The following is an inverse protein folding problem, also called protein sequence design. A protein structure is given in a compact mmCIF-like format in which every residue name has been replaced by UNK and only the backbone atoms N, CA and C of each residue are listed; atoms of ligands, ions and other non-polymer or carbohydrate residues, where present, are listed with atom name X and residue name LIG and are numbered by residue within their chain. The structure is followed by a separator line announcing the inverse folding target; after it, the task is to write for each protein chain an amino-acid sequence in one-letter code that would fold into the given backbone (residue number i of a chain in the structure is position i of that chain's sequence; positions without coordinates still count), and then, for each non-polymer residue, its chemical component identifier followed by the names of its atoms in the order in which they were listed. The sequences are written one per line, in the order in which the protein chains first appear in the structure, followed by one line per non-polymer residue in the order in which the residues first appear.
data_IF_169666737694
#
_entry.id   IF_169666737694
#
_cell.length_a   1.000
_cell.length_b   1.000
_cell.length_c   1.000
_cell.angle_alpha   90.00
_cell.angle_beta   90.00
_cell.angle_gamma   90.00
#
_symmetry.space_group_name_H-M   'P 1'
#
loop_
_entity.id
_entity.type
_entity.pdbx_description
1 polymer ?
#
# COMPACT_ATOMS: atom_id res chain seq x y z
N UNK A 1 -18.42 -17.82 -1.86
CA UNK A 1 -17.47 -17.12 -0.85
C UNK A 1 -15.94 -17.54 -0.99
N UNK A 2 -15.47 -16.34 -1.59
CA UNK A 2 -13.84 -16.52 -1.22
C UNK A 2 -13.60 -16.14 0.52
N UNK A 3 -13.28 -17.12 1.47
CA UNK A 3 -12.64 -17.41 2.48
C UNK A 3 -11.22 -16.18 2.37
N UNK A 4 -11.23 -14.85 2.84
CA UNK A 4 -9.84 -14.25 2.86
C UNK A 4 -9.39 -14.33 4.29
N UNK A 5 -8.60 -16.08 3.45
CA UNK A 5 -7.86 -15.95 5.13
C UNK A 5 -6.17 -15.20 4.93
N UNK A 6 -6.24 -14.39 5.37
CA UNK A 6 -4.95 -13.75 5.70
C UNK A 6 -3.48 -14.67 5.23
N UNK A 7 -2.54 -14.98 4.03
CA UNK A 7 -1.81 -16.31 4.26
C UNK A 7 -0.76 -15.84 5.41
N UNK A 8 -0.19 -16.86 5.61
CA UNK A 8 0.43 -17.60 6.85
C UNK A 8 0.80 -16.15 7.77
N UNK A 9 0.55 -15.86 8.77
CA UNK A 9 0.32 -14.62 9.70
C UNK A 9 1.73 -13.69 9.46
N UNK A 10 1.14 -12.54 8.69
CA UNK A 10 2.02 -11.49 9.07
C UNK A 10 2.07 -10.66 10.27
N UNK A 11 3.47 -11.27 11.12
CA UNK A 11 3.37 -11.11 12.39
C UNK A 11 3.41 -9.75 13.12
N UNK A 12 2.54 -8.52 13.41
CA UNK A 12 3.41 -7.34 13.91
C UNK A 12 3.92 -7.00 14.51
N UNK A 13 5.10 -6.40 14.51
CA UNK A 13 6.54 -6.70 15.27
C UNK A 13 5.89 -5.59 16.78
N UNK A 14 5.86 -6.23 17.89
CA UNK A 14 5.54 -5.52 19.08
C UNK A 14 6.60 -4.82 19.57
N UNK A 15 6.05 -3.52 20.19
CA UNK A 15 6.75 -2.76 20.67
C UNK A 15 8.11 -1.98 20.13
N UNK A 16 8.44 -1.75 18.64
CA UNK A 16 9.29 -1.26 17.85
C UNK A 16 9.50 -0.05 17.39
N UNK A 17 10.47 0.23 16.87
CA UNK A 17 11.46 1.18 16.80
C UNK A 17 10.78 1.73 15.04
N UNK A 18 10.01 3.34 14.77
CA UNK A 18 10.15 3.71 13.28
C UNK A 18 11.51 3.83 12.48
N UNK A 19 11.83 2.76 11.54
CA UNK A 19 13.46 2.36 11.25
C UNK A 19 13.90 1.76 10.25
N UNK A 20 14.82 2.08 9.34
CA UNK A 20 14.88 0.57 8.70
C UNK A 20 14.20 -0.45 8.18
N UNK A 21 14.99 -1.11 9.39
CA UNK A 21 14.81 -2.76 10.50
C UNK A 21 13.20 -3.26 10.10
N UNK A 22 12.38 -2.09 10.94
CA UNK A 22 11.23 -1.93 10.71
C UNK A 22 10.77 -2.27 9.50
N UNK A 23 11.30 -1.57 8.56
CA UNK A 23 10.70 -1.07 6.96
C UNK A 23 10.97 -2.56 6.24
N UNK A 24 12.46 -2.71 6.40
CA UNK A 24 12.86 -4.17 6.01
C UNK A 24 11.72 -5.19 6.36
N UNK A 25 11.57 -5.80 7.38
CA UNK A 25 10.98 -6.72 7.90
C UNK A 25 9.49 -6.38 7.01
N UNK A 26 8.30 -5.39 6.95
CA UNK A 26 6.99 -5.47 6.50
C UNK A 26 7.67 -5.56 5.09
N UNK A 27 8.47 -5.00 4.51
CA UNK A 27 8.94 -5.17 2.86
C UNK A 27 8.95 -6.71 2.71
N UNK A 28 9.81 -7.29 3.56
CA UNK A 28 10.05 -9.03 3.55
C UNK A 28 8.96 -9.46 3.04
N UNK A 29 7.52 -8.97 4.23
CA UNK A 29 6.70 -9.45 4.20
C UNK A 29 5.62 -9.39 2.98
N UNK A 30 5.52 -8.16 2.24
CA UNK A 30 5.19 -8.05 1.14
C UNK A 30 5.69 -8.60 -0.23
N UNK A 31 7.11 -9.38 -0.01
CA UNK A 31 7.57 -9.96 -1.20
C UNK A 31 7.19 -11.19 -1.16
N UNK A 32 7.35 -11.77 0.24
CA UNK A 32 6.42 -12.84 0.36
C UNK A 32 4.88 -12.97 -0.25
N UNK A 33 3.97 -12.02 -0.22
CA UNK A 33 2.95 -12.02 -0.88
C UNK A 33 3.40 -11.67 -2.27
N UNK A 34 3.97 -11.15 -2.60
CA UNK A 34 4.18 -10.61 -4.38
C UNK A 34 4.14 -12.52 -5.11
N UNK A 35 4.86 -13.40 -4.28
CA UNK A 35 5.30 -14.55 -4.69
C UNK A 35 3.64 -15.59 -4.77
N UNK A 36 2.90 -15.18 -4.10
CA UNK A 36 1.67 -15.24 -4.75
C UNK A 36 0.84 -15.34 -5.59
N UNK A 37 1.13 -14.28 -6.50
CA UNK A 37 0.36 -13.70 -8.04
C UNK A 37 1.57 -14.78 -8.50
N UNK A 38 0.32 -15.34 -9.75
CA UNK A 38 1.03 -15.81 -10.84
C UNK A 38 1.96 -15.38 -11.77
N UNK A 39 3.12 -15.45 -12.24
CA UNK A 39 3.76 -14.74 -13.21
C UNK A 39 3.53 -14.93 -14.75
N UNK A 40 3.41 -13.67 -14.93
CA UNK A 40 2.39 -13.33 -16.19
C UNK A 40 3.57 -12.47 -17.20
N UNK A 41 3.45 -12.48 -18.65
CA UNK A 41 4.39 -11.28 -19.18
C UNK A 41 4.09 -10.07 -19.01
N UNK A 42 2.70 -9.63 -18.62
CA UNK A 42 2.31 -8.41 -18.73
C UNK A 42 2.32 -7.85 -17.22
N UNK A 43 2.43 -8.55 -16.35
CA UNK A 43 1.73 -7.97 -14.81
C UNK A 43 3.12 -8.34 -14.08
N UNK A 44 3.12 -7.21 -12.83
CA UNK A 44 4.65 -7.14 -12.35
C UNK A 44 3.85 -7.91 -11.10
N UNK A 45 4.59 -8.54 -10.90
CA UNK A 45 4.29 -9.57 -9.13
C UNK A 45 4.58 -8.18 -7.98
N UNK A 46 3.51 -8.18 -7.63
CA UNK A 46 3.87 -7.11 -6.08
C UNK A 46 3.17 -7.36 -5.14
N UNK A 47 3.23 -7.20 -3.89
CA UNK A 47 2.85 -7.70 -2.56
C UNK A 47 2.37 -5.96 -1.51
N UNK A 48 1.56 -6.10 -0.56
CA UNK A 48 1.02 -4.89 -0.59
C UNK A 48 0.54 -5.27 1.31
N UNK A 49 0.85 -4.46 1.87
CA UNK A 49 0.27 -4.46 3.54
C UNK A 49 -0.24 -3.09 3.64
N UNK A 50 -1.43 -2.75 4.34
CA UNK A 50 -2.09 -2.08 4.85
C UNK A 50 -2.17 -1.97 5.97
N UNK A 51 -1.69 -1.20 7.11
CA UNK A 51 -1.57 -1.31 8.30
C UNK A 51 -1.66 0.04 9.05
N UNK A 52 -2.25 -0.03 10.68
CA UNK A 52 -2.38 1.20 11.52
C UNK A 52 -1.34 0.98 12.30
N UNK A 53 -0.13 2.01 12.57
CA UNK A 53 0.45 2.70 13.51
C UNK A 53 0.20 3.80 15.03
N UNK A 54 -0.24 3.12 15.84
CA UNK A 54 -0.05 3.56 17.05
C UNK A 54 1.55 3.84 17.86
N UNK A 55 1.83 4.97 18.53
CA UNK A 55 2.91 4.98 19.63
C UNK A 55 2.16 4.08 20.76
N UNK A 56 3.19 3.57 21.06
CA UNK A 56 3.08 2.78 22.22
C UNK A 56 3.77 2.86 23.74
N UNK A 57 4.76 3.46 23.43
CA UNK A 57 5.19 4.90 24.57
C UNK A 57 5.25 6.05 23.89
N UNK A 58 5.02 6.94 25.11
CA UNK A 58 5.36 8.39 24.55
C UNK A 58 6.52 8.92 25.53
N UNK A 59 7.87 8.93 25.23
CA UNK A 59 8.51 9.48 26.29
C UNK A 59 8.24 10.69 27.53
N UNK A 60 7.75 10.24 28.52
CA UNK A 60 8.11 11.45 29.31
C UNK A 60 8.62 11.64 30.45
N UNK A 61 9.49 12.38 30.07
CA UNK A 61 10.67 13.11 31.09
C UNK A 61 9.81 13.87 32.54
N UNK A 62 9.87 12.61 33.38
CA UNK A 62 9.32 13.14 34.84
C UNK A 62 10.17 14.54 35.15
N UNK A 63 9.77 15.62 35.42
CA UNK A 63 9.76 17.31 35.96
C UNK A 63 11.29 17.52 36.43
N UNK A 64 12.53 16.33 36.45
CA UNK A 64 13.74 16.58 37.60
C UNK A 64 14.51 15.45 37.06
N UNK A 65 14.59 15.01 36.25
CA UNK A 65 15.13 13.82 35.60
C UNK A 65 15.94 14.55 34.30
N UNK A 66 17.50 15.53 34.57
CA UNK A 66 18.69 15.50 33.52
C UNK A 66 19.27 14.27 33.28
N UNK A 67 18.53 13.32 32.12
CA UNK A 67 19.48 12.50 31.86
C UNK A 67 19.30 12.95 30.42
N UNK A 68 20.18 12.33 30.48
CA UNK A 68 20.44 12.81 28.41
C UNK A 68 20.36 11.68 27.57
N UNK A 69 19.40 10.79 27.77
CA UNK A 69 18.59 10.09 26.99
C UNK A 69 17.22 9.54 27.24
N UNK A 70 16.55 10.38 26.40
CA UNK A 70 15.30 10.12 26.29
C UNK A 70 15.04 8.91 26.12
N UNK A 71 14.33 7.89 26.09
CA UNK A 71 14.25 6.64 25.41
C UNK A 71 13.66 6.69 24.52
N UNK A 72 13.45 6.36 23.01
CA UNK A 72 12.91 6.31 21.96
C UNK A 72 11.52 5.71 21.94
N UNK A 73 10.47 7.14 21.48
CA UNK A 73 9.05 6.33 21.12
C UNK A 73 9.07 4.98 20.20
N UNK A 74 8.65 3.85 20.84
CA UNK A 74 8.01 2.56 20.25
C UNK A 74 6.39 2.53 19.65
N UNK A 75 5.86 1.80 18.69
CA UNK A 75 5.22 1.92 17.93
C UNK A 75 4.89 0.30 18.28
N UNK A 76 3.08 0.88 18.00
CA UNK A 76 2.36 -1.14 18.39
C UNK A 76 1.56 -0.52 16.73
N UNK A 77 1.73 -1.60 15.87
CA UNK A 77 1.19 -1.99 14.57
C UNK A 77 0.13 -3.19 14.65
N UNK A 78 -1.12 -2.79 14.10
CA UNK A 78 -1.83 -3.49 13.57
C UNK A 78 -2.08 -3.72 11.88
N UNK A 79 -2.39 -5.07 11.29
CA UNK A 79 -2.36 -5.09 10.14
C UNK A 79 -3.67 -5.12 9.77
N UNK A 80 -4.36 -4.32 8.78
CA UNK A 80 -5.62 -4.35 8.58
C UNK A 80 -5.80 -5.30 7.52
N UNK A 81 -5.53 -5.05 6.77
CA UNK A 81 -5.71 -5.82 5.48
C UNK A 81 -4.05 -6.59 4.54
N UNK A 82 -4.01 -6.99 3.63
CA UNK A 82 -2.85 -7.64 2.71
C UNK A 82 -3.54 -7.31 1.25
N UNK A 83 -2.63 -7.51 0.58
CA UNK A 83 -2.74 -7.90 -1.12
C UNK A 83 -1.83 -8.02 -2.07
N UNK A 84 -2.31 -9.12 -2.99
CA UNK A 84 -0.73 -9.10 -3.94
C UNK A 84 -1.56 -8.57 -5.39
N UNK A 85 -0.80 -9.05 -6.45
CA UNK A 85 -1.42 -8.65 -7.98
C UNK A 85 -2.18 -9.87 -7.86
N UNK A 86 -3.40 -9.46 -9.04
CA UNK A 86 -4.17 -10.59 -9.10
C UNK A 86 -4.86 -11.42 -8.17
N UNK A 87 -4.76 -10.79 -6.84
CA UNK A 87 -5.47 -11.36 -5.89
C UNK A 87 -7.19 -11.60 -5.60
N UNK A 88 -7.76 -10.56 -6.61
CA UNK A 88 -9.03 -10.49 -6.81
C UNK A 88 -9.06 -10.51 -8.05
N UNK A 89 -10.69 -11.03 -8.91
CA UNK A 89 -10.79 -11.31 -10.09
C UNK A 89 -10.50 -9.68 -10.95
N UNK A 90 -10.37 -9.94 -11.91
CA UNK A 90 -9.55 -9.08 -13.11
C UNK A 90 -8.46 -8.34 -12.79
N UNK A 91 -8.01 -7.50 -13.46
CA UNK A 91 -6.42 -6.72 -13.42
C UNK A 91 -6.36 -5.71 -12.34
N UNK A 92 -6.06 -6.68 -11.31
CA UNK A 92 -5.87 -5.83 -10.20
C UNK A 92 -4.39 -5.90 -9.60
N UNK A 93 -4.17 -4.60 -8.93
CA UNK A 93 -2.38 -4.42 -8.98
C UNK A 93 -2.36 -4.76 -6.69
N UNK A 94 -1.59 -5.11 -6.29
CA UNK A 94 -1.40 -5.81 -4.97
C UNK A 94 -2.27 -4.06 -3.88
N UNK A 95 -2.28 -3.12 -3.88
CA UNK A 95 -3.04 -1.98 -3.42
C UNK A 95 -4.21 -1.87 -3.59
N UNK A 96 -4.42 -2.28 -4.50
CA UNK A 96 -5.76 -2.11 -5.15
C UNK A 96 -6.47 -3.62 -4.06
N UNK A 97 -5.79 -4.65 -4.43
CA UNK A 97 -6.63 -5.79 -3.81
C UNK A 97 -6.25 -5.84 -1.95
N UNK A 98 -5.72 -5.02 -1.69
CA UNK A 98 -5.52 -4.66 -0.41
C UNK A 98 -7.01 -3.53 0.30
N UNK A 99 -6.93 -2.61 -0.49
CA UNK A 99 -7.91 -1.64 -0.07
C UNK A 99 -9.39 -2.28 -0.68
N UNK A 100 -9.31 -3.30 -1.47
CA UNK A 100 -11.06 -3.22 -1.73
C UNK A 100 -11.14 -4.86 -1.00
N UNK A 101 -10.60 -5.59 -0.37
CA UNK A 101 -11.30 -6.53 0.91
C UNK A 101 -10.83 -5.81 2.60
N UNK A 102 -10.25 -5.06 2.36
CA UNK A 102 -10.08 -3.87 3.72
C UNK A 102 -12.09 -3.48 3.85
N UNK A 103 -12.41 -2.69 2.83
CA UNK A 103 -13.47 -2.14 2.25
C UNK A 103 -14.49 -3.15 2.60
N UNK A 104 -14.44 -4.42 1.68
CA UNK A 104 -15.49 -5.38 1.54
C UNK A 104 -15.64 -6.09 3.39
N UNK A 105 -14.49 -5.90 3.96
CA UNK A 105 -14.46 -6.67 5.68
C UNK A 105 -15.53 -5.46 6.74
N UNK A 106 -15.45 -4.17 5.97
CA UNK A 106 -16.36 -3.44 6.32
C UNK A 106 -17.66 -2.93 5.83
N UNK A 107 -17.74 -3.15 4.88
CA UNK A 107 -19.22 -3.49 4.45
C UNK A 107 -19.40 -2.23 3.28
N UNK A 108 -18.39 -1.29 3.24
CA UNK A 108 -18.27 -0.12 2.33
C UNK A 108 -17.58 -0.65 1.11
N UNK A 109 -17.58 0.14 -0.28
CA UNK A 109 -17.14 0.05 -1.16
C UNK A 109 -15.23 0.17 -1.24
N UNK A 110 -15.07 -0.43 -2.63
CA UNK A 110 -13.67 0.53 -2.36
C UNK A 110 -13.53 1.84 -2.88
N UNK A 111 -14.51 2.63 -3.16
CA UNK A 111 -14.39 4.26 -3.57
C UNK A 111 -14.44 4.75 -2.18
N UNK A 112 -14.92 4.09 -1.22
CA UNK A 112 -15.41 4.66 0.62
C UNK A 112 -14.82 4.04 1.68
N UNK A 113 -13.58 3.22 1.00
CA UNK A 113 -12.60 2.53 2.35
C UNK A 113 -12.24 3.38 3.26
N UNK A 114 -12.17 4.80 2.85
CA UNK A 114 -11.56 6.27 3.57
C UNK A 114 -12.35 6.38 4.82
N UNK A 115 -13.67 5.97 4.42
CA UNK A 115 -14.93 6.12 5.63
C UNK A 115 -14.79 5.49 7.22
N UNK A 116 -14.00 4.39 6.50
CA UNK A 116 -13.60 3.27 7.58
C UNK A 116 -12.40 3.58 8.40
N UNK A 117 -11.42 4.25 8.01
CA UNK A 117 -10.13 4.54 8.07
C UNK A 117 -10.21 5.76 9.37
N UNK A 118 -9.18 6.10 10.22
CA UNK A 118 -8.86 4.94 11.10
C UNK A 118 -9.59 4.07 11.54
N UNK A 119 -8.95 2.53 11.63
CA UNK A 119 -10.10 1.94 12.79
C UNK A 119 -10.04 2.52 13.57
N UNK A 120 -11.16 2.04 14.86
CA UNK A 120 -11.50 2.47 16.14
C UNK A 120 -10.11 2.00 16.90
N UNK A 121 -9.27 2.45 17.91
CA UNK A 121 -8.61 2.56 18.68
C UNK A 121 -8.89 0.48 19.43
N UNK A 122 -8.02 -0.41 19.39
CA UNK A 122 -8.20 -1.36 20.20
C UNK A 122 -7.71 -1.35 21.26
N UNK A 123 -8.87 -1.52 22.48
CA UNK A 123 -8.59 -1.66 23.62
C UNK A 123 -7.76 -2.69 24.43
N UNK A 124 -6.02 -3.18 24.05
CA UNK A 124 -5.06 -3.39 24.23
C UNK A 124 -3.96 -2.51 24.87
N UNK A 125 -4.26 -1.56 24.75
CA UNK A 125 -3.16 -0.30 25.48
C UNK A 125 -4.08 -0.15 27.20
N UNK A 126 -3.93 -0.96 27.43
CA UNK A 126 -4.52 -1.04 29.39
C UNK A 126 -3.03 0.11 30.00
N UNK A 127 -2.92 0.83 29.80
CA UNK A 127 -1.33 1.90 30.43
C UNK A 127 -2.17 3.44 30.11
N UNK A 128 -3.33 3.55 29.06
CA UNK A 128 -3.76 5.02 29.75
C UNK A 128 -5.39 5.54 29.91
N UNK A 129 -5.47 6.42 30.64
CA UNK A 129 -7.00 6.95 31.32
C UNK A 129 -7.44 7.10 30.19
N UNK A 130 -8.99 7.34 30.68
CA UNK A 130 -10.05 7.58 29.53
C UNK A 130 -9.58 9.36 29.68
N UNK A 131 -8.94 9.84 30.33
CA UNK A 131 -8.66 11.36 30.20
C UNK A 131 -7.45 11.89 29.52
N UNK A 132 -6.94 10.96 29.05
CA UNK A 132 -5.66 11.60 28.07
C UNK A 132 -5.83 11.45 26.15
N UNK A 133 -4.98 12.79 26.24
CA UNK A 133 -4.97 13.41 24.94
C UNK A 133 -5.40 12.41 23.40
N UNK A 134 -6.11 12.11 22.41
CA UNK A 134 -6.41 10.82 21.50
C UNK A 134 -5.27 10.79 21.02
N UNK A 135 -4.40 9.39 21.17
CA UNK A 135 -3.15 8.89 20.17
C UNK A 135 -2.88 9.65 19.07
N UNK A 136 -1.99 9.51 18.52
CA UNK A 136 -1.87 9.81 16.57
C UNK A 136 -1.96 8.56 16.37
N UNK A 137 -2.47 8.12 15.48
CA UNK A 137 -3.04 7.11 14.66
C UNK A 137 -2.15 7.15 13.47
N UNK A 138 -1.84 6.41 12.74
CA UNK A 138 -1.41 6.40 11.64
C UNK A 138 -1.35 5.73 10.69
N UNK A 139 -2.04 5.81 9.36
CA UNK A 139 -2.34 4.49 8.42
C UNK A 139 -1.31 4.46 7.49
N UNK A 140 -0.32 3.14 7.14
CA UNK A 140 0.70 2.94 6.26
C UNK A 140 0.65 1.90 5.63
N UNK A 141 0.79 2.19 4.20
CA UNK A 141 0.75 1.12 2.97
C UNK A 141 2.24 0.73 2.44
N UNK A 142 2.61 -0.72 3.31
CA UNK A 142 3.86 -0.81 2.53
C UNK A 142 3.38 -1.97 1.55
N UNK A 143 4.50 -1.58 0.04
CA UNK A 143 4.01 -2.04 -0.95
C UNK A 143 5.10 -2.29 -1.71
N UNK A 144 5.97 -3.85 -2.57
CA UNK A 144 7.14 -3.68 -3.12
C UNK A 144 7.48 -2.99 -4.42
N UNK A 145 6.64 -2.42 -4.79
CA UNK A 145 6.66 -1.65 -6.07
C UNK A 145 6.18 0.09 -5.52
N UNK A 146 6.57 0.78 -6.01
CA UNK A 146 6.13 2.02 -6.15
C UNK A 146 4.84 2.15 -6.66
N UNK A 147 3.70 3.06 -6.31
CA UNK A 147 2.18 2.62 -6.59
C UNK A 147 2.48 3.55 -7.89
N UNK A 148 1.81 2.85 -9.15
CA UNK A 148 1.43 3.46 -10.64
C UNK A 148 0.89 4.45 -10.46
N UNK A 149 1.15 5.56 -11.14
CA UNK A 149 0.09 7.12 -11.68
C UNK A 149 -0.40 7.13 -12.49
N UNK A 150 -0.65 5.79 -13.66
CA UNK A 150 -1.28 5.51 -14.63
C UNK A 150 -1.21 4.29 -14.73
N UNK A 151 -2.35 3.48 -15.29
CA UNK A 151 -2.62 2.22 -15.78
C UNK A 151 -2.38 2.21 -17.54
N UNK A 152 -2.46 0.79 -18.04
CA UNK A 152 -2.30 0.48 -19.43
C UNK A 152 -4.36 0.44 -19.61
N UNK A 153 -4.43 -0.35 -18.43
CA UNK A 153 -5.74 -1.04 -18.65
C UNK A 153 -6.95 0.39 -18.45
N UNK A 154 -6.32 1.37 -18.51
CA UNK A 154 -7.15 2.38 -18.13
C UNK A 154 -7.86 2.59 -16.76
N UNK A 155 -7.68 1.70 -16.21
CA UNK A 155 -8.11 1.22 -14.53
C UNK A 155 -8.03 2.73 -13.50
N UNK A 156 -8.00 2.61 -12.30
CA UNK A 156 -7.91 3.71 -11.53
C UNK A 156 -6.64 3.21 -11.19
N UNK A 157 -5.58 4.32 -11.19
CA UNK A 157 -4.00 4.37 -10.83
C UNK A 157 -3.70 3.91 -9.48
N UNK A 158 -2.87 3.05 -8.43
CA UNK A 158 -2.46 2.55 -7.62
C UNK A 158 -2.60 3.88 -6.46
N UNK A 159 -1.65 5.22 -7.19
CA UNK A 159 -1.80 6.35 -6.46
C UNK A 159 -3.01 7.15 -6.50
N UNK A 160 -3.97 7.03 -7.58
CA UNK A 160 -5.14 7.86 -7.40
C UNK A 160 -5.80 7.34 -6.27
N UNK A 161 -5.56 5.38 -6.08
CA UNK A 161 -6.51 5.32 -4.60
C UNK A 161 -6.28 5.54 -3.30
N UNK A 162 -5.17 5.34 -3.42
CA UNK A 162 -4.67 5.71 -1.73
C UNK A 162 -4.76 7.27 -1.46
N UNK A 163 -4.65 8.06 -2.50
CA UNK A 163 -5.55 9.54 -2.66
C UNK A 163 -6.64 9.57 -2.01
N UNK A 164 -7.29 8.93 -2.77
CA UNK A 164 -8.73 8.56 -2.78
C UNK A 164 -9.38 8.48 -0.78
N UNK A 165 -8.31 7.63 -0.58
CA UNK A 165 -8.62 7.02 1.08
C UNK A 165 -8.76 8.37 1.91
N UNK A 166 -7.90 9.43 1.49
CA UNK A 166 -8.03 10.76 2.18
C UNK A 166 -9.69 11.81 2.30
N UNK A 167 -10.09 11.65 0.80
CA UNK A 167 -11.34 12.65 0.13
C UNK A 167 -12.20 12.09 1.30
N UNK A 168 -12.72 13.14 1.70
CA UNK A 168 -14.13 13.10 2.65
C UNK A 168 -15.28 12.54 1.68
N UNK A 169 -16.09 11.71 2.19
CA UNK A 169 -17.36 11.48 1.06
C UNK A 169 -18.03 12.53 1.72
N UNK A 170 -18.96 12.53 0.43
CA UNK A 170 -20.00 13.36 0.62
C UNK A 170 -21.48 13.15 1.88
N UNK A 171 -21.36 11.56 2.41
CA UNK A 171 -21.85 11.68 3.03
C UNK A 171 -21.47 11.55 4.70
N UNK A 172 -20.18 12.15 4.93
CA UNK A 172 -19.62 12.44 6.12
C UNK A 172 -18.52 13.51 6.29
N UNK A 173 -19.91 14.75 6.60
CA UNK A 173 -19.19 15.79 6.36
C UNK A 173 -19.03 16.04 8.20
N UNK A 174 -19.31 15.60 9.14
CA UNK A 174 -18.82 15.71 10.05
C UNK A 174 -17.70 16.29 10.44
N UNK A 175 -16.91 16.76 11.40
CA UNK A 175 -15.88 16.97 11.80
C UNK A 175 -15.34 15.28 12.33
N UNK A 176 -14.24 14.83 11.43
CA UNK A 176 -13.70 13.73 11.98
C UNK A 176 -13.69 13.74 13.78
N UNK A 177 -14.72 12.82 14.47
CA UNK A 177 -14.17 13.16 15.64
C UNK A 177 -12.91 12.91 15.96
N UNK A 178 -12.40 14.08 16.59
CA UNK A 178 -10.96 14.16 16.65
C UNK A 178 -10.14 15.19 16.30
N UNK A 179 -10.47 15.14 14.71
CA UNK A 179 -9.85 16.39 13.63
C UNK A 179 -8.16 15.67 12.94
N UNK A 180 -8.40 14.47 13.14
CA UNK A 180 -7.65 13.29 12.79
C UNK A 180 -7.45 13.20 11.14
N UNK A 181 -6.48 13.08 10.63
CA UNK A 181 -6.73 12.93 8.83
C UNK A 181 -6.98 11.82 8.44
N UNK A 182 -7.98 11.42 7.54
CA UNK A 182 -8.63 10.21 7.32
C UNK A 182 -7.69 9.79 6.14
N UNK A 183 -7.58 8.52 5.97
CA UNK A 183 -6.85 7.32 4.68
C UNK A 183 -5.80 7.22 5.07
N UNK A 184 -4.56 7.34 3.90
CA UNK A 184 -3.42 6.80 4.15
C UNK A 184 -2.49 8.12 4.35
N UNK A 185 -1.74 7.92 5.11
CA UNK A 185 -0.24 8.88 5.81
C UNK A 185 0.86 8.86 4.88
N UNK A 186 1.21 7.64 5.16
CA UNK A 186 2.52 7.60 4.29
C UNK A 186 2.39 5.84 3.61
N UNK A 187 3.35 6.08 2.65
CA UNK A 187 3.80 4.73 1.78
C UNK A 187 5.24 4.57 1.56
N UNK A 188 5.00 3.43 1.90
CA UNK A 188 7.14 2.68 1.94
C UNK A 188 6.99 1.87 0.89
N UNK A 189 7.90 1.83 0.36
CA UNK A 189 8.03 1.25 -1.31
C UNK A 189 9.67 0.48 -1.65
N UNK A 190 9.87 -0.68 -1.86
CA UNK A 190 11.25 -1.14 -1.92
C UNK A 190 11.84 -0.77 -3.39
N UNK A 191 11.10 -0.55 -4.39
CA UNK A 191 11.68 -0.46 -5.83
C UNK A 191 11.10 0.94 -6.35
N UNK A 192 11.38 1.66 -7.34
CA UNK A 192 10.63 2.76 -8.10
C UNK A 192 9.93 1.77 -9.17
N UNK A 193 9.35 2.04 -10.23
CA UNK A 193 8.97 1.50 -11.30
C UNK A 193 10.15 1.57 -12.24
N UNK A 194 10.32 0.18 -12.73
CA UNK A 194 11.54 0.03 -13.84
C UNK A 194 11.77 1.07 -14.98
N UNK A 195 12.50 1.67 -15.11
CA UNK A 195 13.03 2.87 -16.00
C UNK A 195 12.42 3.89 -16.03
N UNK A 196 11.85 4.35 -14.55
CA UNK A 196 11.49 5.96 -14.55
C UNK A 196 12.79 6.34 -13.37
N UNK A 197 13.30 7.41 -13.63
CA UNK A 197 14.38 8.11 -13.50
C UNK A 197 13.33 9.01 -12.19
N UNK A 198 14.42 9.49 -11.24
CA UNK A 198 13.93 10.11 -9.97
C UNK A 198 12.94 11.15 -10.02
N UNK A 199 13.08 12.27 -11.31
CA UNK A 199 11.96 13.38 -11.60
C UNK A 199 11.01 12.96 -12.50
N UNK A 200 10.81 11.31 -13.12
CA UNK A 200 10.21 10.84 -13.64
C UNK A 200 8.63 10.22 -13.35
N UNK A 201 8.61 10.14 -11.73
CA UNK A 201 7.94 9.58 -11.06
C UNK A 201 6.68 9.99 -11.04
N UNK A 202 5.45 9.60 -11.77
CA UNK A 202 3.97 10.02 -11.83
C UNK A 202 3.31 9.55 -10.64
N UNK A 203 3.63 9.04 -10.05
CA UNK A 203 3.38 8.30 -8.59
C UNK A 203 3.65 9.02 -7.72
N UNK A 204 4.26 9.22 -7.58
CA UNK A 204 5.29 9.94 -6.44
C UNK A 204 5.12 11.22 -6.61
N UNK A 205 4.80 12.14 -7.49
CA UNK A 205 4.40 13.40 -7.46
C UNK A 205 2.74 13.51 -7.46
N UNK A 206 1.86 12.59 -7.63
CA UNK A 206 0.16 12.32 -7.41
C UNK A 206 0.33 12.32 -5.80
N UNK A 207 1.58 11.63 -5.32
CA UNK A 207 1.54 11.25 -3.63
C UNK A 207 1.90 12.52 -2.77
N UNK A 208 2.83 13.00 -3.57
CA UNK A 208 3.60 14.61 -2.47
C UNK A 208 2.20 15.63 -2.70
N UNK A 209 1.77 15.92 -4.25
CA UNK A 209 1.07 17.06 -4.21
C UNK A 209 -0.37 16.67 -3.60
N UNK A 210 -0.96 15.52 -3.07
CA UNK A 210 -2.30 15.32 -2.13
C UNK A 210 -1.47 15.05 -0.55
N UNK A 211 -0.21 15.47 -0.20
CA UNK A 211 0.45 15.65 0.88
C UNK A 211 0.26 14.27 1.80
N UNK A 212 0.27 12.82 0.95
CA UNK A 212 0.62 11.50 1.74
C UNK A 212 2.37 11.27 1.39
N UNK A 213 3.03 11.29 2.20
CA UNK A 213 4.24 10.67 2.32
C UNK A 213 4.38 9.52 2.05
N UNK A 214 5.98 9.40 1.45
CA UNK A 214 6.35 8.26 1.07
C UNK A 214 7.91 8.26 1.03
N UNK A 215 8.34 6.64 1.10
CA UNK A 215 9.25 6.79 1.20
C UNK A 215 10.06 5.27 0.33
N UNK A 216 11.27 5.70 -0.42
CA UNK A 216 12.19 4.18 -1.08
C UNK A 216 12.88 3.94 -0.08
N UNK A 217 12.93 2.46 0.58
CA UNK A 217 13.53 1.77 1.42
C UNK A 217 14.40 0.53 0.82
N UNK A 218 15.47 1.16 0.92
CA UNK A 218 16.57 -0.07 -0.22
C UNK A 218 16.85 -1.17 0.87
N UNK A 219 18.14 -2.05 0.61
CA UNK A 219 18.17 -3.08 0.74
C UNK A 219 17.46 -4.58 0.08
N UNK A 220 16.63 -3.92 -0.64
CA UNK A 220 16.25 -5.14 -1.46
C UNK A 220 15.55 -5.19 -3.02
N UNK A 221 16.10 -4.41 -3.36
CA UNK A 221 15.66 -3.94 -4.70
C UNK A 221 16.02 -5.05 -5.67
N UNK A 222 16.83 -6.11 -6.09
CA UNK A 222 17.40 -6.93 -6.24
C UNK A 222 16.31 -7.99 -6.64
N UNK A 223 15.92 -8.54 -4.82
CA UNK A 223 15.24 -9.68 -4.54
C UNK A 223 13.53 -9.31 -5.23
N UNK A 224 13.19 -7.89 -4.97
CA UNK A 224 11.58 -7.61 -5.41
C UNK A 224 11.90 -7.28 -6.70
N UNK A 225 12.69 -7.06 -7.85
CA UNK A 225 12.90 -6.70 -9.10
C UNK A 225 12.68 -8.67 -9.83
N UNK A 226 13.61 -9.20 -9.27
CA UNK A 226 13.54 -10.72 -9.70
C UNK A 226 12.06 -11.48 -9.39
N UNK A 227 11.45 -11.14 -8.25
CA UNK A 227 9.97 -11.83 -7.72
C UNK A 227 9.15 -10.93 -8.73
N UNK A 228 8.80 -9.30 -8.91
CA UNK A 228 8.35 -8.79 -9.64
C UNK A 228 8.54 -9.04 -11.49
N UNK A 229 9.71 -9.35 -11.80
CA UNK A 229 9.99 -9.59 -13.19
C UNK A 229 9.47 -10.98 -13.68
N UNK A 230 9.13 -12.05 -12.88
CA UNK A 230 9.20 -13.18 -13.04
C UNK A 230 7.93 -13.67 -14.04
N UNK A 231 8.17 -14.25 -15.24
CA UNK A 231 7.22 -14.51 -16.17
C UNK A 231 6.87 -13.29 -17.76
N UNK A 232 7.85 -11.92 -17.14
CA UNK A 232 8.10 -11.45 -18.12
C UNK A 232 9.27 -11.90 -19.48
N UNK A 233 8.54 -11.78 -20.39
CA UNK A 233 9.78 -12.13 -21.88
C UNK A 233 10.81 -11.21 -21.67
N UNK A 234 12.10 -12.08 -21.61
CA UNK A 234 13.28 -11.75 -22.00
C UNK A 234 12.91 -10.82 -23.67
N UNK A 235 12.91 -9.95 -23.78
CA UNK A 235 12.60 -8.89 -25.12
C UNK A 235 14.40 -9.49 -25.90
N UNK A 236 14.56 -10.44 -26.51
CA UNK A 236 16.06 -10.77 -27.01
C UNK A 236 16.15 -9.55 -28.33
N UNK A 237 16.22 -8.38 -27.53
CA UNK A 237 17.28 -7.64 -28.31
C UNK A 237 18.64 -7.94 -28.47
N UNK A 238 18.84 -8.37 -29.94
CA UNK A 238 20.49 -7.85 -30.12
C UNK A 238 21.06 -7.33 -29.47
N UNK A 239 21.84 -6.83 -28.47
CA UNK A 239 22.86 -5.91 -28.01
C UNK A 239 23.27 -6.09 -26.54
N UNK A 240 24.47 -6.50 -26.21
CA UNK A 240 25.18 -6.68 -24.98
C UNK A 240 25.10 -4.97 -24.19
N UNK A 241 24.14 -5.09 -23.25
CA UNK A 241 24.41 -3.86 -22.13
C UNK A 241 23.46 -4.63 -21.25
N UNK A 242 23.86 -4.72 -19.54
CA UNK A 242 23.11 -4.60 -18.27
C UNK A 242 22.44 -3.68 -17.63
N UNK A 243 22.16 -3.33 -18.80
CA UNK A 243 20.65 -2.07 -18.32
C UNK A 243 19.61 -2.42 -18.67
N UNK A 244 18.41 -2.45 -17.40
CA UNK A 244 17.29 -3.32 -17.32
C UNK A 244 16.30 -2.39 -17.95
N UNK A 245 15.95 -3.00 -19.23
CA UNK A 245 15.00 -2.05 -20.70
C UNK A 245 13.60 -2.50 -19.61
N UNK A 246 13.16 -0.67 -19.62
CA UNK A 246 12.03 -1.02 -18.63
C UNK A 246 10.99 -1.49 -19.75
N UNK A 247 9.55 -2.11 -19.30
CA UNK A 247 8.43 -2.07 -19.60
C UNK A 247 8.16 -0.86 -19.74
N UNK A 248 8.30 0.31 -20.75
CA UNK A 248 7.57 1.48 -21.08
C UNK A 248 6.05 1.44 -21.62
N UNK A 249 5.27 1.99 -20.83
CA UNK A 249 4.02 1.90 -20.95
C UNK A 249 3.43 2.23 -22.56
N UNK A 250 4.48 2.80 -23.12
CA UNK A 250 4.11 2.76 -24.95
C UNK A 250 4.54 1.89 -25.56
N UNK A 251 5.19 0.85 -24.94
CA UNK A 251 5.64 -0.50 -25.60
C UNK A 251 5.06 -1.61 -25.60
N UNK A 252 3.95 -1.72 -25.51
CA UNK A 252 3.17 -3.01 -25.45
C UNK A 252 2.39 -2.85 -26.52
N UNK A 253 2.40 -4.39 -27.16
CA UNK A 253 1.69 -4.67 -28.54
C UNK A 253 0.26 -5.00 -28.30
N UNK A 254 -0.40 -4.68 -29.75
CA UNK A 254 -1.55 -4.38 -29.58
C UNK A 254 -2.58 -5.91 -28.68
N UNK A 255 -2.10 -6.57 -29.02
CA UNK A 255 -2.35 -8.04 -28.77
C UNK A 255 -2.63 -8.32 -27.35
N UNK A 256 -1.57 -7.82 -26.87
CA UNK A 256 -1.55 -7.89 -25.22
C UNK A 256 -2.69 -7.01 -24.73
N UNK A 257 -3.12 -5.90 -25.32
CA UNK A 257 -3.59 -4.86 -24.56
C UNK A 257 -5.17 -5.62 -25.18
N UNK A 258 -5.33 -5.88 -25.95
CA UNK A 258 -6.54 -6.64 -25.95
C UNK A 258 -6.98 -7.90 -25.58
N UNK A 259 -5.69 -8.05 -24.31
CA UNK A 259 -5.67 -9.55 -23.62
C UNK A 259 -5.60 -9.05 -22.48
N UNK A 260 -5.55 -8.16 -22.16
CA UNK A 260 -6.00 -7.19 -20.58
C UNK A 260 -7.23 -6.41 -20.80
N UNK A 261 -7.58 -5.84 -21.93
CA UNK A 261 -9.29 -5.37 -21.72
C UNK A 261 -10.14 -6.69 -21.90
N UNK A 262 -9.75 -7.77 -22.64
CA UNK A 262 -10.66 -9.01 -22.55
C UNK A 262 -10.56 -9.89 -20.82
N UNK A 263 -9.90 -9.57 -20.10
CA UNK A 263 -10.20 -9.53 -18.61
C UNK A 263 -11.84 -9.23 -17.59
N UNK A 264 -12.22 -9.88 -17.70
CA UNK A 264 -13.90 -9.76 -16.83
C UNK A 264 -12.99 -8.84 -15.75
N UNK A 265 -13.67 -7.78 -15.90
CA UNK A 265 -13.60 -6.06 -14.75
C UNK A 265 -14.78 -6.89 -13.89
N UNK A 266 -13.96 -6.43 -12.47
CA UNK A 266 -14.48 -6.86 -11.45
C UNK A 266 -16.14 -6.06 -11.31
N UNK A 267 -17.10 -7.51 -11.45
CA UNK A 267 -18.66 -6.54 -11.03
C UNK A 267 -19.22 -6.16 -10.47
N UNK A 268 -19.10 -5.12 -9.07
CA UNK A 268 -19.10 -4.87 -8.75
C UNK A 268 -18.62 -3.23 -9.27
N UNK A 269 -18.75 -3.38 -9.95
CA UNK A 269 -18.14 -2.09 -10.79
C UNK A 269 -19.73 -1.84 -11.79
N UNK A 270 -20.09 -2.99 -12.56
CA UNK A 270 -20.56 -2.83 -13.65
C UNK A 270 -21.94 -2.58 -13.39
N UNK A 271 -22.69 -2.64 -11.81
CA UNK A 271 -23.78 -2.41 -11.52
C UNK A 271 -23.76 -0.66 -11.25
N UNK A 272 -22.84 -0.54 -11.12
CA UNK A 272 -22.89 1.17 -10.68
C UNK A 272 -22.40 2.58 -11.76
N UNK A 273 -21.89 1.48 -12.74
CA UNK A 273 -21.61 2.54 -14.52
C UNK A 273 -22.91 2.15 -15.03
N UNK A 274 -24.01 0.84 -15.06
CA UNK A 274 -25.06 0.79 -15.17
C UNK A 274 -26.24 1.56 -14.85
N UNK A 275 -26.34 2.45 -13.80
CA UNK A 275 -27.25 3.34 -13.50
C UNK A 275 -27.10 4.69 -13.89
N UNK A 276 -26.25 5.47 -14.92
CA UNK A 276 -26.72 6.83 -15.86
C UNK A 276 -27.36 6.90 -16.84
#
# INVERSE_FOLDING_TARGET
MATTSVPPSITPIPSHLNNQQTHLYYLRACLSLSQQSPPKPTNFRVGAILLSRMPTTIPTNPPNQLQSHTPPTTYTDTILSTGYTLELSGNTHAEQCALAKYAARHGVSEEHVGDVLPPPPTSASSQFQTTDPPRPQSIILYVTMEPCGKRLSGNNPCAARIIQTRTPSRQNTGPSAGGTRRGIDKVYFGVKEPGTFVGGSVGCRMLTEAGVEWEVVGGLEKEILKVAMEGHEERKGKGGGDEVRGTNIDDISEEERRRQDAMPRNPLKRMMEADI
#
